data_IF_004625746105
#
_entry.id   IF_004625746105
#
_cell.length_a   1.000
_cell.length_b   1.000
_cell.length_c   1.000
_cell.angle_alpha   90.00
_cell.angle_beta   90.00
_cell.angle_gamma   90.00
#
_symmetry.space_group_name_H-M   'P 1'
#
loop_
_entity.id
_entity.type
_entity.pdbx_description
1 polymer ?
#
# COMPACT_ATOMS: atom_id res chain seq x y z
N UNK A 1 -19.09 1.53 7.51
CA UNK A 1 -17.67 1.06 7.97
C UNK A 1 -17.33 3.17 7.20
N UNK A 2 -16.62 3.91 8.02
CA UNK A 2 -16.22 5.36 7.16
C UNK A 2 -15.75 6.05 8.19
N UNK A 3 -15.38 6.02 9.02
CA UNK A 3 -14.35 7.11 10.40
C UNK A 3 -13.28 6.52 11.06
N UNK A 4 -12.98 5.45 10.73
CA UNK A 4 -11.84 5.17 11.50
C UNK A 4 -10.47 5.12 10.69
N UNK A 5 -10.78 4.56 8.91
CA UNK A 5 -9.51 4.56 8.29
C UNK A 5 -8.19 6.22 8.02
N UNK A 6 -8.94 7.23 8.28
CA UNK A 6 -8.13 8.29 7.93
C UNK A 6 -7.42 8.54 9.01
N UNK A 7 -8.21 8.45 10.77
CA UNK A 7 -7.30 8.23 11.82
C UNK A 7 -6.14 7.16 12.04
N UNK A 8 -6.59 6.12 11.42
CA UNK A 8 -6.15 5.29 11.53
C UNK A 8 -4.26 5.36 10.54
N UNK A 9 -4.62 6.05 9.54
CA UNK A 9 -3.92 6.03 8.78
C UNK A 9 -2.63 7.25 9.00
N UNK A 10 -3.39 8.23 9.17
CA UNK A 10 -2.78 9.52 9.73
C UNK A 10 -1.57 8.77 11.45
N UNK A 11 -2.12 7.71 12.39
CA UNK A 11 -1.10 7.22 13.20
C UNK A 11 0.01 6.56 12.83
N UNK A 12 -0.38 5.17 11.87
CA UNK A 12 0.42 5.08 11.20
C UNK A 12 1.58 6.34 10.65
N UNK A 13 1.57 6.93 9.69
CA UNK A 13 1.97 7.89 9.20
C UNK A 13 2.96 8.25 10.09
N UNK A 14 2.18 8.84 11.06
CA UNK A 14 2.77 9.89 12.48
C UNK A 14 4.00 8.97 12.77
N UNK A 15 3.98 7.40 12.88
CA UNK A 15 5.04 6.38 13.56
C UNK A 15 5.83 6.12 12.53
N UNK A 16 5.16 6.07 11.30
CA UNK A 16 6.61 5.80 10.18
C UNK A 16 7.72 7.07 10.13
N UNK A 17 6.96 7.82 9.92
CA UNK A 17 7.46 9.30 10.03
C UNK A 17 8.22 9.84 11.43
N UNK A 18 8.14 9.46 12.53
CA UNK A 18 8.50 10.19 13.65
C UNK A 18 9.77 10.32 13.50
N UNK A 19 10.44 9.80 13.09
CA UNK A 19 12.60 10.08 12.66
C UNK A 19 12.55 10.73 12.16
N UNK A 20 12.10 11.22 10.91
CA UNK A 20 12.19 12.79 10.28
C UNK A 20 12.20 14.04 10.64
N UNK A 21 14.11 14.43 11.01
CA UNK A 21 14.30 15.58 10.53
C UNK A 21 13.67 16.41 10.36
N UNK A 22 12.87 16.46 9.09
CA UNK A 22 12.24 17.55 8.96
C UNK A 22 10.45 16.95 8.93
N UNK A 23 10.12 17.93 8.75
CA UNK A 23 8.06 18.09 8.99
C UNK A 23 7.64 18.08 7.71
N UNK A 24 7.65 16.76 7.65
CA UNK A 24 6.49 15.84 6.57
C UNK A 24 5.31 16.05 6.35
N UNK A 25 4.81 17.36 6.12
CA UNK A 25 3.24 17.50 6.33
C UNK A 25 2.25 16.92 5.25
N UNK A 26 1.51 16.21 6.07
CA UNK A 26 0.56 15.43 5.47
C UNK A 26 -1.03 15.77 5.28
N UNK A 27 -1.51 15.74 4.25
CA UNK A 27 -2.80 16.32 3.90
C UNK A 27 -3.26 15.37 3.24
N UNK A 28 -5.24 15.11 3.35
CA UNK A 28 -5.94 14.03 2.72
C UNK A 28 -6.11 14.38 1.62
N UNK A 29 -5.65 13.62 0.71
CA UNK A 29 -5.91 13.55 -1.21
C UNK A 29 -7.21 12.54 -1.39
N UNK A 30 -8.42 12.99 -1.59
CA UNK A 30 -9.64 12.56 -1.52
C UNK A 30 -9.72 12.56 -3.03
N UNK A 31 -9.20 12.18 -3.97
CA UNK A 31 -9.22 11.64 -5.27
C UNK A 31 -9.15 10.20 -4.77
N UNK A 32 -7.70 10.18 -4.02
CA UNK A 32 -7.55 8.61 -3.86
C UNK A 32 -7.31 7.94 -2.15
N UNK A 33 -8.20 8.71 -1.82
CA UNK A 33 -8.48 8.08 -0.35
C UNK A 33 -6.96 7.78 0.35
N UNK A 34 -6.31 8.99 0.60
CA UNK A 34 -4.53 8.11 0.99
C UNK A 34 -4.33 9.87 1.34
N UNK A 35 -3.44 9.85 2.78
CA UNK A 35 -2.57 10.59 2.58
C UNK A 35 -1.57 11.11 1.86
N UNK A 36 -1.42 12.13 1.41
CA UNK A 36 -0.53 13.06 0.72
C UNK A 36 0.51 13.73 1.49
N UNK A 37 1.99 13.95 0.80
CA UNK A 37 2.50 14.47 1.45
C UNK A 37 3.43 14.88 0.02
N UNK A 38 4.04 15.92 -0.02
CA UNK A 38 5.03 16.94 -1.46
C UNK A 38 6.16 17.41 -0.52
N UNK A 39 7.23 16.74 -1.08
CA UNK A 39 8.43 17.54 -0.65
C UNK A 39 9.44 17.75 -1.51
N UNK A 40 10.55 18.11 -1.63
CA UNK A 40 11.62 18.54 -2.63
C UNK A 40 13.23 16.99 -2.44
N UNK A 41 14.35 18.13 -3.15
CA UNK A 41 15.45 16.71 -3.16
C UNK A 41 16.09 17.00 -1.89
N UNK A 42 15.80 17.92 -1.25
CA UNK A 42 16.37 18.01 0.57
C UNK A 42 16.07 16.57 1.60
N UNK A 43 14.93 17.00 1.52
CA UNK A 43 14.33 15.85 2.28
C UNK A 43 13.81 14.00 1.57
N UNK A 44 14.32 14.25 0.00
CA UNK A 44 14.54 12.84 -0.06
C UNK A 44 15.00 11.79 0.44
N UNK A 45 15.96 11.67 0.49
CA UNK A 45 17.17 10.67 1.12
C UNK A 45 16.62 10.23 2.76
N UNK A 46 16.24 11.26 3.15
CA UNK A 46 15.36 10.79 4.53
C UNK A 46 13.59 9.85 4.21
N UNK A 47 13.08 10.31 3.81
CA UNK A 47 11.74 9.84 3.34
C UNK A 47 12.21 8.72 2.57
N UNK A 48 12.84 8.60 1.69
CA UNK A 48 13.01 6.52 0.90
C UNK A 48 14.19 5.85 2.08
N UNK A 49 14.91 6.66 3.03
CA UNK A 49 15.41 6.06 4.23
C UNK A 49 14.55 5.11 5.14
N UNK A 50 13.14 6.05 5.57
CA UNK A 50 12.30 5.29 6.07
C UNK A 50 11.16 4.30 5.45
N UNK A 51 10.90 4.97 3.96
CA UNK A 51 10.34 3.92 3.57
C UNK A 51 10.92 2.55 3.31
N UNK A 52 12.10 2.78 2.91
CA UNK A 52 12.95 1.34 3.05
C UNK A 52 13.09 0.16 4.07
N UNK A 53 13.09 0.87 5.65
CA UNK A 53 13.09 0.70 6.93
C UNK A 53 11.45 0.55 7.08
N UNK A 54 10.61 0.91 6.87
CA UNK A 54 9.45 0.28 7.11
C UNK A 54 8.62 -0.14 6.56
N UNK A 55 8.91 -0.71 5.23
CA UNK A 55 7.86 -1.51 3.86
C UNK A 55 9.21 -2.50 3.86
N UNK A 56 8.42 -3.46 3.91
CA UNK A 56 9.00 -5.39 3.34
C UNK A 56 9.42 -5.66 2.00
N UNK A 57 8.74 -4.52 0.95
CA UNK A 57 8.90 -4.96 -0.56
C UNK A 57 8.81 -3.34 -0.95
N UNK A 58 9.50 -3.40 -2.33
CA UNK A 58 9.46 -1.82 -3.29
C UNK A 58 8.83 -2.83 -4.50
N UNK A 59 8.14 -1.86 -5.23
CA UNK A 59 7.84 -2.31 -6.45
C UNK A 59 7.83 -1.40 -8.15
N UNK A 60 8.00 -1.49 -8.83
CA UNK A 60 9.01 -0.54 -10.14
C UNK A 60 7.78 -1.00 -11.43
N UNK A 61 7.73 -0.05 -12.92
CA UNK A 61 7.46 -0.84 -13.76
C UNK A 61 8.18 -2.54 -14.22
N UNK A 62 8.87 -2.61 -13.59
CA UNK A 62 9.65 -4.24 -14.22
C UNK A 62 8.87 -5.01 -13.19
N UNK A 63 8.66 -4.75 -12.22
CA UNK A 63 7.83 -5.71 -11.21
C UNK A 63 6.92 -5.97 -10.51
N UNK A 64 6.07 -4.76 -10.49
CA UNK A 64 4.78 -4.72 -10.10
C UNK A 64 3.95 -5.93 -10.76
N UNK A 65 4.46 -6.36 -12.35
CA UNK A 65 3.25 -7.68 -12.79
C UNK A 65 3.28 -9.05 -11.51
N UNK A 66 4.13 -8.79 -10.45
CA UNK A 66 4.58 -10.28 -9.83
C UNK A 66 4.21 -9.79 -8.78
N UNK A 67 3.59 -8.67 -8.41
CA UNK A 67 3.09 -8.27 -6.96
C UNK A 67 1.90 -9.17 -6.36
N UNK A 68 1.66 -9.36 -5.21
CA UNK A 68 0.32 -10.45 -4.85
C UNK A 68 -1.12 -9.56 -5.58
N UNK A 69 -1.75 -10.01 -5.45
CA UNK A 69 -3.05 -9.50 -6.18
C UNK A 69 -3.41 -8.45 -4.91
N UNK A 70 -3.58 -8.79 -4.06
CA UNK A 70 -3.52 -7.69 -2.71
C UNK A 70 -3.15 -6.08 -3.23
N UNK A 71 -1.72 -6.31 -3.21
CA UNK A 71 -0.91 -5.38 -3.72
C UNK A 71 -1.57 -4.73 -5.35
N UNK A 72 -1.63 -5.93 -5.91
CA UNK A 72 -1.84 -5.00 -7.34
C UNK A 72 -3.32 -4.48 -6.96
N UNK A 73 -4.41 -4.78 -6.17
CA UNK A 73 -5.70 -4.18 -6.30
C UNK A 73 -5.31 -2.78 -5.77
N UNK A 74 -4.67 -2.83 -4.09
CA UNK A 74 -4.62 -1.79 -3.61
C UNK A 74 -3.53 -0.56 -4.60
N UNK A 75 -2.84 -0.93 -4.91
CA UNK A 75 -2.03 0.14 -6.25
C UNK A 75 -3.20 0.26 -7.36
N UNK A 76 -4.45 -0.32 -7.68
CA UNK A 76 -5.13 0.23 -8.59
C UNK A 76 -5.73 1.46 -8.02
N UNK A 77 -5.80 1.49 -7.01
CA UNK A 77 -6.89 2.94 -6.73
C UNK A 77 -5.55 3.75 -6.64
N UNK A 78 -4.73 3.94 -6.63
CA UNK A 78 -3.56 5.26 -7.19
C UNK A 78 -3.82 5.29 -8.71
N UNK A 79 -3.95 4.64 -9.39
CA UNK A 79 -4.12 4.55 -11.33
C UNK A 79 -2.56 3.51 -11.38
N UNK A 80 -3.09 4.45 -12.74
CA UNK A 80 -1.22 2.88 -13.40
C UNK A 80 -0.05 3.65 -13.11
N UNK A 81 0.76 2.81 -12.79
CA UNK A 81 2.29 2.70 -12.42
C UNK A 81 2.55 3.97 -13.47
N UNK A 82 3.03 4.92 -13.19
CA UNK A 82 3.76 5.83 -13.86
C UNK A 82 5.77 5.29 -13.94
N UNK A 83 6.34 6.04 -15.16
CA UNK A 83 7.53 6.00 -15.24
C UNK A 83 8.72 6.30 -14.37
N UNK A 84 9.09 5.81 -13.32
CA UNK A 84 9.99 6.09 -12.07
C UNK A 84 9.35 5.89 -11.15
N UNK A 85 7.88 5.39 -10.83
CA UNK A 85 7.18 5.41 -9.40
C UNK A 85 7.76 4.10 -8.59
N UNK A 86 7.83 4.70 -7.33
CA UNK A 86 7.82 3.20 -6.79
C UNK A 86 6.65 2.75 -5.78
N UNK A 87 6.40 1.41 -5.66
CA UNK A 87 5.26 1.54 -4.62
C UNK A 87 6.05 0.36 -3.74
N UNK A 88 6.07 1.42 -2.39
CA UNK A 88 6.67 0.41 -1.36
C UNK A 88 4.89 -0.54 -0.94
N UNK A 89 5.08 -1.51 -0.08
CA UNK A 89 4.11 -2.54 0.85
C UNK A 89 4.59 -2.59 1.56
N UNK A 90 3.83 -2.86 2.86
CA UNK A 90 3.65 -3.30 3.89
C UNK A 90 3.68 -5.00 3.28
N UNK A 91 3.82 -6.28 4.39
CA UNK A 91 3.38 -7.62 3.95
C UNK A 91 1.85 -7.60 4.06
N UNK A 92 2.13 -8.36 2.52
CA UNK A 92 0.86 -8.99 2.25
C UNK A 92 -0.31 -9.90 2.54
N UNK A 93 0.71 -10.86 3.79
CA UNK A 93 -0.24 -12.02 4.65
C UNK A 93 -0.78 -11.41 6.14
N UNK A 94 -0.36 -9.87 6.19
CA UNK A 94 -1.51 -9.07 6.83
C UNK A 94 -2.50 -8.76 6.97
N UNK A 95 -3.71 -8.68 8.39
CA UNK A 95 -5.28 -7.98 7.76
C UNK A 95 -5.24 -6.84 7.23
N UNK A 96 -4.12 -5.89 7.35
CA UNK A 96 -3.43 -4.68 7.19
C UNK A 96 -2.59 -4.55 6.08
N UNK A 97 -3.24 -4.03 5.12
CA UNK A 97 -2.14 -3.33 3.52
C UNK A 97 -1.75 -2.20 3.60
N UNK A 98 -0.47 -1.53 4.07
CA UNK A 98 -0.30 -0.23 3.81
C UNK A 98 0.84 -0.28 2.61
N UNK A 99 0.64 1.02 1.56
CA UNK A 99 0.98 0.99 0.64
C UNK A 99 1.52 2.88 0.42
N UNK A 100 3.09 2.58 0.33
CA UNK A 100 3.40 4.07 -0.12
C UNK A 100 4.15 4.01 -1.73
N UNK A 101 2.75 4.72 -2.35
CA UNK A 101 3.09 5.34 -3.77
C UNK A 101 4.63 6.95 -3.80
N UNK A 102 5.60 6.39 -4.15
CA UNK A 102 6.48 7.37 -4.32
C UNK A 102 6.63 7.91 -5.58
N UNK A 103 6.47 9.07 -6.01
CA UNK A 103 6.46 9.53 -7.21
C UNK A 103 7.46 10.79 -7.77
N UNK A 104 8.77 10.30 -8.12
CA UNK A 104 9.10 11.96 -8.86
C UNK A 104 8.84 12.58 -10.16
N UNK A 105 8.41 13.86 -9.80
CA UNK A 105 7.76 14.69 -10.83
C UNK A 105 8.65 15.16 -11.79
N UNK A 106 8.68 15.70 -12.75
CA UNK A 106 9.64 15.61 -14.34
C UNK A 106 10.61 15.70 -14.41
N UNK A 107 10.99 16.89 -13.67
CA UNK A 107 12.51 18.00 -13.08
C UNK A 107 13.00 17.16 -11.96
N UNK A 108 12.46 15.84 -10.88
CA UNK A 108 13.53 15.47 -9.94
C UNK A 108 13.33 16.32 -8.83
N UNK A 109 12.92 18.23 -8.84
CA UNK A 109 13.25 18.80 -7.84
C UNK A 109 11.75 18.75 -6.91
N UNK A 110 10.82 17.81 -6.87
CA UNK A 110 9.60 17.95 -6.30
C UNK A 110 9.42 16.56 -6.20
N UNK A 111 8.42 15.45 -5.41
CA UNK A 111 7.77 14.16 -4.89
C UNK A 111 6.82 14.61 -4.81
N UNK A 112 5.80 13.56 -4.67
CA UNK A 112 4.78 13.01 -4.06
C UNK A 112 4.79 11.45 -3.68
N UNK A 113 4.76 11.90 -1.97
CA UNK A 113 4.54 10.48 -1.72
C UNK A 113 2.94 10.06 -1.50
N UNK A 114 2.24 9.02 -1.54
CA UNK A 114 0.73 8.71 -0.80
C UNK A 114 1.35 7.49 -0.03
N UNK A 115 0.34 7.58 0.60
CA UNK A 115 -0.02 6.31 1.95
C UNK A 115 -1.61 6.28 1.89
N UNK A 116 -1.43 4.73 1.84
CA UNK A 116 -3.32 4.17 1.87
C UNK A 116 -3.37 3.46 2.78
N UNK A 117 -3.98 2.65 2.76
CA UNK A 117 -4.11 1.51 3.70
C UNK A 117 -5.69 0.99 3.37
N UNK A 118 -5.43 -0.51 2.92
CA UNK A 118 -6.64 -1.53 2.08
C UNK A 118 -6.52 -2.48 3.19
N UNK A 119 -7.95 -2.91 3.35
CA UNK A 119 -7.86 -4.56 4.62
C UNK A 119 -8.07 -5.39 3.81
N UNK A 120 -7.37 -6.04 3.98
CA UNK A 120 -7.29 -7.34 3.22
C UNK A 120 -8.39 -8.47 4.05
N UNK A 121 -9.51 -8.68 3.16
CA UNK A 121 -10.13 -9.92 3.50
C UNK A 121 -9.88 -11.11 3.11
N UNK A 122 -9.03 -11.70 4.14
CA UNK A 122 -8.70 -13.75 3.96
C UNK A 122 -10.17 -14.19 3.99
N UNK A 123 -10.32 -14.66 2.64
CA UNK A 123 -11.58 -15.45 2.67
C UNK A 123 -11.66 -16.91 3.11
N UNK A 124 -11.64 -17.02 3.99
CA UNK A 124 -11.68 -18.54 5.16
C UNK A 124 -12.73 -19.50 3.71
N UNK A 125 -13.62 -19.02 3.24
CA UNK A 125 -14.28 -20.07 2.94
C UNK A 125 -13.91 -21.01 1.79
N UNK A 126 -12.48 -21.10 1.13
CA UNK A 126 -12.16 -22.15 0.23
C UNK A 126 -12.59 -23.40 1.14
N UNK A 127 -13.12 -23.89 1.62
CA UNK A 127 -13.49 -25.21 2.24
C UNK A 127 -13.31 -26.02 0.86
N UNK A 128 -12.47 -27.17 1.25
CA UNK A 128 -12.66 -28.34 -0.18
C UNK A 128 -13.49 -29.17 0.09
N UNK A 129 -14.80 -28.81 -0.37
CA UNK A 129 -15.61 -30.41 -0.30
C UNK A 129 -14.98 -31.40 -0.54
N UNK A 130 -15.07 -32.51 0.15
CA UNK A 130 -14.38 -33.98 -0.39
C UNK A 130 -15.86 -34.39 -0.53
N UNK A 131 -15.64 -35.41 -1.29
CA UNK A 131 -17.13 -36.12 -2.11
C UNK A 131 -17.67 -36.80 -1.25
N UNK A 132 -18.70 -37.42 -1.18
CA UNK A 132 -19.19 -38.93 -0.90
C UNK A 132 -20.39 -39.13 -1.50
N UNK A 133 -19.96 -39.77 -2.91
CA UNK A 133 -20.73 -40.23 -3.46
C UNK A 133 -21.37 -41.49 -2.94
N UNK A 134 -22.21 -41.46 -1.71
CA UNK A 134 -23.34 -42.85 -1.20
C UNK A 134 -24.46 -43.22 -2.17
N UNK A 135 -23.73 -44.35 -2.86
CA UNK A 135 -24.63 -45.43 -3.96
C UNK A 135 -25.14 -46.03 -3.04
N UNK A 136 -26.95 -45.73 -2.55
CA UNK A 136 -27.79 -46.53 -2.20
C UNK A 136 -28.10 -47.46 -3.18
N UNK A 137 -28.03 -48.90 -3.64
CA UNK A 137 -28.72 -49.73 -3.83
C UNK A 137 -29.63 -49.74 -3.65
N UNK A 138 -30.94 -49.78 -3.89
CA UNK A 138 -32.33 -50.37 -3.90
C UNK A 138 -32.38 -52.09 -4.53
N UNK A 139 -32.76 -52.51 -3.26
CA UNK A 139 -32.86 -54.17 -3.23
C UNK A 139 -34.88 -54.21 -3.31
#
# INVERSE_FOLDING_TARGET
>A
MGAHSSQELETICDSIFSETSNDVSWKWDERFHALLSEFTCDERAEVVSVLEKNFETCWNESNISEAPLQVKHAASQLGEMRKNQLLYSSDPSREVLVLGAYWPWNNGKKFSLRILMDMIKIDLDSGVVEESMGSSVTS
#
